data_IF_647662567679
#
_entry.id   IF_647662567679
#
_cell.length_a   1.000
_cell.length_b   1.000
_cell.length_c   1.000
_cell.angle_alpha   90.00
_cell.angle_beta   90.00
_cell.angle_gamma   90.00
#
_symmetry.space_group_name_H-M   'P 1'
#
loop_
_entity.id
_entity.type
_entity.pdbx_description
1 polymer ?
#
# COMPACT_ATOMS: atom_id res chain seq x y z
N UNK A 1 -29.08 15.16 -11.14
CA UNK A 1 -27.58 14.45 -11.69
C UNK A 1 -27.09 14.56 -10.67
N UNK A 2 -25.79 15.84 -9.93
CA UNK A 2 -25.18 15.62 -8.93
C UNK A 2 -26.25 15.52 -7.51
N UNK A 3 -27.81 15.72 -7.20
CA UNK A 3 -27.50 15.62 -5.99
C UNK A 3 -28.17 13.66 -5.76
N UNK A 4 -28.35 13.41 -6.81
CA UNK A 4 -27.78 11.79 -6.90
C UNK A 4 -27.05 11.36 -6.51
N UNK A 5 -25.87 11.65 -7.12
CA UNK A 5 -24.31 11.33 -6.95
C UNK A 5 -24.11 11.57 -5.43
N UNK A 6 -24.70 12.63 -4.97
CA UNK A 6 -24.07 13.40 -3.27
C UNK A 6 -25.09 12.39 -2.44
N UNK A 7 -26.31 11.96 -2.53
CA UNK A 7 -26.98 10.68 -1.99
C UNK A 7 -26.55 9.37 -2.28
N UNK A 8 -25.93 8.95 -3.31
CA UNK A 8 -24.98 7.67 -3.66
C UNK A 8 -23.72 7.74 -3.13
N UNK A 9 -22.83 8.99 -2.62
CA UNK A 9 -21.66 9.62 -1.80
C UNK A 9 -22.03 9.07 -0.23
N UNK A 10 -23.13 9.37 -0.08
CA UNK A 10 -23.35 9.15 1.47
C UNK A 10 -23.80 7.66 1.73
N UNK A 11 -24.48 7.28 0.98
CA UNK A 11 -24.85 6.26 1.12
C UNK A 11 -24.09 4.55 1.03
N UNK A 12 -22.82 5.21 0.25
CA UNK A 12 -21.45 4.44 0.58
C UNK A 12 -20.57 5.26 1.47
N UNK A 13 -20.77 6.09 2.06
CA UNK A 13 -20.32 6.55 3.39
C UNK A 13 -20.65 5.04 4.67
N UNK A 14 -21.62 4.89 4.64
CA UNK A 14 -22.71 4.31 5.72
C UNK A 14 -21.95 2.94 5.40
N UNK A 15 -21.67 2.04 4.32
CA UNK A 15 -21.41 1.28 3.52
C UNK A 15 -19.77 1.12 3.92
N UNK A 16 -19.02 1.63 4.00
CA UNK A 16 -17.70 1.81 3.79
C UNK A 16 -17.27 1.36 5.56
N UNK A 17 -18.27 2.42 6.47
CA UNK A 17 -18.57 2.41 7.92
C UNK A 17 -18.23 0.62 8.41
N UNK A 18 -19.18 0.11 7.31
CA UNK A 18 -20.00 -1.21 7.79
C UNK A 18 -18.74 -2.69 7.43
N UNK A 19 -17.79 -2.01 6.20
CA UNK A 19 -17.01 -3.33 6.21
C UNK A 19 -15.57 -2.81 7.46
N UNK A 20 -15.03 -1.57 7.64
CA UNK A 20 -14.37 -1.51 8.94
C UNK A 20 -15.16 -2.12 10.10
N UNK A 21 -16.15 -2.84 9.93
CA UNK A 21 -16.56 -2.98 11.34
C UNK A 21 -16.22 -4.81 11.23
N UNK A 22 -15.83 -5.29 9.59
CA UNK A 22 -15.74 -6.38 9.75
C UNK A 22 -14.45 -6.85 10.35
N UNK A 23 -13.70 -8.00 11.08
CA UNK A 23 -12.54 -8.77 11.32
C UNK A 23 -12.32 -8.39 9.82
N UNK A 24 -10.82 -8.00 9.41
CA UNK A 24 -9.98 -8.26 8.33
C UNK A 24 -9.61 -10.13 8.20
N UNK A 25 -9.42 -10.40 7.10
CA UNK A 25 -9.10 -11.87 6.76
C UNK A 25 -7.62 -11.51 7.14
N UNK A 26 -7.66 -12.43 8.22
CA UNK A 26 -5.77 -12.74 8.71
C UNK A 26 -5.45 -13.48 7.64
N UNK A 27 -4.43 -13.21 7.09
CA UNK A 27 -3.78 -14.25 5.90
C UNK A 27 -2.31 -13.98 5.85
N UNK A 28 -1.89 -14.92 6.08
CA UNK A 28 -0.06 -15.29 6.29
C UNK A 28 0.56 -14.80 4.90
N UNK A 29 -0.22 -15.37 4.07
CA UNK A 29 0.19 -14.56 2.60
C UNK A 29 -0.16 -13.14 2.18
N UNK A 30 -0.42 -12.13 2.92
CA UNK A 30 -0.86 -11.25 2.45
C UNK A 30 0.98 -10.49 2.33
N UNK A 31 1.99 -10.93 2.83
CA UNK A 31 3.56 -10.29 3.03
C UNK A 31 4.06 -11.17 1.00
N UNK A 32 3.52 -12.35 0.97
CA UNK A 32 3.92 -12.89 -0.18
C UNK A 32 3.24 -12.36 -1.39
N UNK A 33 2.48 -11.23 -1.34
CA UNK A 33 1.85 -10.46 -2.72
C UNK A 33 2.77 -9.87 -2.58
N UNK A 34 3.20 -9.07 -2.11
CA UNK A 34 4.27 -8.53 -2.39
C UNK A 34 5.92 -9.10 -2.88
N UNK A 35 6.03 -10.71 -3.08
CA UNK A 35 7.06 -11.08 -3.78
C UNK A 35 7.12 -10.59 -4.87
N UNK A 36 8.16 -10.53 -5.69
CA UNK A 36 8.60 -10.57 -7.03
C UNK A 36 8.33 -12.01 -7.70
N UNK A 37 7.72 -11.38 -9.06
CA UNK A 37 7.42 -13.16 -9.87
C UNK A 37 8.58 -13.28 -10.42
N UNK A 38 9.52 -12.74 -11.08
CA UNK A 38 10.58 -12.82 -11.89
C UNK A 38 12.07 -13.52 -10.57
N UNK A 39 12.01 -14.55 -10.98
CA UNK A 39 13.15 -15.27 -9.97
C UNK A 39 14.48 -14.62 -9.83
N UNK A 40 14.73 -14.09 -11.20
CA UNK A 40 15.82 -13.17 -11.04
C UNK A 40 16.21 -11.88 -9.48
N UNK A 41 14.64 -11.14 -9.70
CA UNK A 41 14.57 -10.17 -9.17
C UNK A 41 14.21 -10.65 -7.68
N UNK A 42 13.16 -12.18 -7.50
CA UNK A 42 13.16 -12.66 -6.31
C UNK A 42 14.42 -12.95 -5.19
N UNK A 43 15.53 -13.70 -6.61
CA UNK A 43 16.99 -13.92 -5.53
C UNK A 43 17.41 -12.67 -5.21
N UNK A 44 17.76 -11.26 -5.73
CA UNK A 44 18.03 -10.51 -5.51
C UNK A 44 17.36 -9.66 -4.33
N UNK A 45 15.91 -9.65 -4.28
CA UNK A 45 15.07 -9.39 -3.00
C UNK A 45 15.86 -10.01 -1.87
N UNK A 46 15.65 -11.54 -1.69
CA UNK A 46 15.71 -12.39 -0.89
C UNK A 46 17.72 -11.65 -0.23
N UNK A 47 18.59 -11.73 -1.17
CA UNK A 47 19.45 -11.20 -0.60
C UNK A 47 19.56 -10.48 0.16
N UNK A 48 19.07 -9.41 -0.30
CA UNK A 48 18.90 -7.91 -0.01
C UNK A 48 18.57 -7.74 1.35
N UNK A 49 17.26 -8.25 1.30
CA UNK A 49 16.79 -8.09 2.93
C UNK A 49 16.96 -8.55 4.14
N UNK A 50 17.81 -9.90 3.45
CA UNK A 50 18.87 -10.01 4.93
C UNK A 50 20.02 -9.49 5.22
N UNK A 51 20.83 -8.97 3.75
CA UNK A 51 21.71 -7.70 4.57
C UNK A 51 21.18 -6.29 4.99
N UNK A 52 20.09 -6.12 4.46
CA UNK A 52 19.35 -4.71 5.16
C UNK A 52 19.27 -5.23 6.83
N UNK A 53 18.82 -6.04 7.04
CA UNK A 53 18.12 -6.58 8.46
C UNK A 53 19.22 -7.10 9.20
N UNK A 54 20.48 -7.34 8.66
CA UNK A 54 21.50 -7.78 9.21
C UNK A 54 22.28 -6.42 9.58
N UNK A 55 22.14 -5.36 9.31
CA UNK A 55 22.61 -4.41 9.03
C UNK A 55 21.76 -3.23 10.17
N UNK A 56 20.40 -3.70 10.04
CA UNK A 56 19.55 -3.22 11.44
C UNK A 56 19.63 -3.90 12.81
N UNK A 57 19.87 -4.96 12.54
CA UNK A 57 20.05 -5.70 13.95
C UNK A 57 21.50 -5.06 14.16
N UNK A 58 22.70 -4.85 13.52
CA UNK A 58 23.96 -4.48 13.95
C UNK A 58 23.86 -2.52 14.55
N UNK A 59 22.65 -1.92 14.11
CA UNK A 59 22.70 -0.41 14.64
C UNK A 59 21.83 -0.57 15.63
N UNK A 60 20.79 -1.96 15.85
CA UNK A 60 20.27 -2.27 16.58
C UNK A 60 20.71 -2.05 18.39
N UNK A 61 21.96 -3.42 18.04
CA UNK A 61 23.30 -3.97 19.12
C UNK A 61 24.26 -2.75 19.78
N UNK A 62 24.64 -1.92 18.73
CA UNK A 62 25.40 -0.53 18.86
C UNK A 62 24.71 0.45 19.60
N UNK A 63 23.60 0.77 19.11
CA UNK A 63 22.68 2.21 20.00
C UNK A 63 22.68 1.48 21.87
N UNK A 64 22.32 0.52 21.43
CA UNK A 64 22.09 -0.28 22.86
C UNK A 64 22.75 -0.40 23.76
N UNK A 65 24.14 -0.58 23.09
CA UNK A 65 25.49 -1.13 24.46
C UNK A 65 26.01 0.51 24.16
N UNK A 66 26.52 1.26 24.67
CA UNK A 66 27.26 2.67 24.92
C UNK A 66 28.35 1.91 24.90
N UNK A 67 29.37 1.20 23.71
CA UNK A 67 30.33 0.36 23.19
C UNK A 67 30.76 1.20 21.97
N UNK A 68 32.06 1.92 22.09
CA UNK A 68 32.82 1.87 20.71
C UNK A 68 33.76 0.95 20.53
N UNK A 69 32.86 -0.24 20.03
CA UNK A 69 32.70 -1.32 20.04
C UNK A 69 33.15 -1.88 18.24
N UNK A 70 34.33 -2.39 17.61
CA UNK A 70 34.96 -1.96 16.55
C UNK A 70 34.37 -2.91 15.43
N UNK A 71 33.16 -3.37 15.57
CA UNK A 71 32.59 -4.43 14.62
C UNK A 71 32.14 -3.58 13.34
N UNK A 72 33.39 -3.21 12.76
CA UNK A 72 33.02 -2.36 11.46
C UNK A 72 33.27 -2.98 10.11
N UNK A 73 32.85 -4.79 10.08
CA UNK A 73 32.96 -5.08 9.16
C UNK A 73 31.73 -5.14 8.11
N UNK A 74 30.65 -5.07 8.46
CA UNK A 74 29.21 -4.89 7.83
C UNK A 74 29.12 -2.99 7.28
N UNK A 75 29.56 -1.89 8.53
CA UNK A 75 29.21 -1.03 7.65
C UNK A 75 30.61 -0.52 6.68
N UNK A 76 32.05 -1.60 7.15
CA UNK A 76 32.78 -1.15 6.28
C UNK A 76 32.61 -1.66 4.44
N UNK A 77 31.76 -3.00 4.56
CA UNK A 77 31.62 -3.33 3.26
C UNK A 77 30.45 -2.39 2.29
N UNK A 78 29.59 -1.83 3.24
CA UNK A 78 28.02 -1.88 2.71
C UNK A 78 28.39 0.01 1.93
N UNK A 79 29.25 1.01 2.08
CA UNK A 79 28.74 1.87 1.70
C UNK A 79 30.33 2.89 1.52
N UNK A 80 29.93 4.23 1.29
CA UNK A 80 30.97 5.49 1.26
C UNK A 80 30.81 6.20 2.75
N UNK A 81 31.62 7.11 2.76
CA UNK A 81 31.20 7.48 4.31
C UNK A 81 30.56 8.36 4.70
N UNK A 82 30.14 8.88 3.91
CA UNK A 82 28.66 9.39 3.76
C UNK A 82 27.60 9.18 3.70
N UNK A 83 27.12 7.75 3.50
CA UNK A 83 26.03 6.96 3.41
C UNK A 83 26.10 6.55 5.14
N UNK A 84 27.28 6.22 5.17
CA UNK A 84 27.53 5.65 6.52
C UNK A 84 27.22 6.94 7.54
N UNK A 85 27.44 7.88 7.59
CA UNK A 85 26.59 8.99 8.54
C UNK A 85 25.12 9.23 8.28
N UNK A 86 24.79 8.83 6.99
CA UNK A 86 23.49 8.82 6.82
C UNK A 86 22.60 8.04 7.88
N UNK A 87 23.12 6.99 7.39
CA UNK A 87 22.53 5.49 8.20
C UNK A 87 22.62 5.53 9.31
N UNK A 88 23.51 6.32 10.39
CA UNK A 88 23.84 6.45 11.55
C UNK A 88 22.84 7.58 12.56
N UNK A 89 23.06 8.48 11.66
CA UNK A 89 21.70 9.22 11.32
C UNK A 89 20.01 8.60 11.59
N UNK A 90 19.64 7.81 10.39
CA UNK A 90 18.58 7.22 10.50
C UNK A 90 18.40 6.21 11.90
N UNK A 91 19.28 5.58 11.91
CA UNK A 91 19.71 4.71 13.10
C UNK A 91 19.06 5.43 14.31
N UNK A 92 20.02 6.40 14.63
CA UNK A 92 19.17 7.20 16.08
C UNK A 92 17.74 7.43 16.28
N UNK A 93 17.01 7.68 14.82
CA UNK A 93 15.49 7.94 14.69
C UNK A 93 14.58 7.17 14.97
N UNK A 94 15.17 5.62 14.57
CA UNK A 94 14.06 4.94 14.55
C UNK A 94 14.86 3.32 15.85
N UNK A 95 15.66 3.28 16.03
CA UNK A 95 16.33 2.27 17.23
C UNK A 95 15.79 3.04 18.44
N UNK A 96 15.18 3.48 19.04
CA UNK A 96 14.14 3.30 20.61
C UNK A 96 12.70 3.36 19.93
N UNK A 97 12.66 3.25 18.66
CA UNK A 97 11.51 2.22 18.60
C UNK A 97 11.63 0.84 18.39
N UNK A 98 12.72 0.26 18.19
CA UNK A 98 13.01 -0.99 17.97
C UNK A 98 13.78 -1.57 18.65
N UNK A 99 14.08 -1.07 20.16
CA UNK A 99 14.23 -1.91 21.37
C UNK A 99 13.43 -1.60 22.06
N UNK A 100 12.90 -2.80 22.55
CA UNK A 100 12.45 -2.56 24.49
C UNK A 100 12.66 -2.13 25.48
N UNK A 101 13.98 -2.51 25.24
CA UNK A 101 14.75 -1.72 26.45
C UNK A 101 14.82 -0.38 27.23
N UNK A 102 14.90 0.50 26.26
CA UNK A 102 14.80 1.78 26.14
C UNK A 102 13.58 2.46 27.10
N UNK A 103 12.85 1.86 28.06
CA UNK A 103 12.19 2.43 29.14
C UNK A 103 12.91 2.71 30.71
N UNK A 104 14.13 2.63 30.50
CA UNK A 104 14.83 2.64 31.82
C UNK A 104 15.11 3.69 32.10
N UNK A 105 15.56 4.87 30.86
CA UNK A 105 16.12 6.51 31.23
C UNK A 105 14.88 6.91 30.40
N UNK A 106 13.29 6.92 30.52
CA UNK A 106 12.32 7.78 30.31
C UNK A 106 12.34 8.54 31.27
N UNK A 107 13.17 8.99 32.62
CA UNK A 107 13.29 9.73 33.46
C UNK A 107 14.09 10.67 33.25
N UNK A 108 15.39 10.40 32.42
CA UNK A 108 16.28 11.13 32.25
C UNK A 108 15.86 11.87 30.63
N UNK A 109 15.45 11.51 29.82
CA UNK A 109 14.12 11.81 28.27
C UNK A 109 13.06 13.30 28.76
N UNK A 110 13.10 13.43 30.04
CA UNK A 110 11.78 14.45 30.24
C UNK A 110 12.10 15.52 29.49
N UNK A 111 13.23 15.94 28.83
CA UNK A 111 13.48 17.22 28.18
C UNK A 111 13.55 17.51 26.70
N UNK A 112 13.49 15.81 26.10
CA UNK A 112 12.99 15.95 24.47
C UNK A 112 12.08 15.28 24.43
N UNK A 113 10.91 16.00 23.46
CA UNK A 113 9.59 15.44 22.97
C UNK A 113 10.21 14.31 22.28
N UNK A 114 9.44 13.04 22.48
CA UNK A 114 9.73 11.72 21.77
C UNK A 114 8.99 12.02 20.48
N UNK A 115 10.07 11.75 19.72
CA UNK A 115 9.39 11.56 17.99
C UNK A 115 8.29 10.92 17.65
N UNK A 116 7.34 11.59 16.86
CA UNK A 116 5.88 11.01 16.96
C UNK A 116 6.15 9.50 16.30
N UNK A 117 5.02 8.64 15.90
CA UNK A 117 5.45 7.31 15.61
C UNK A 117 5.55 7.08 14.23
N UNK A 118 4.86 8.14 13.43
CA UNK A 118 4.80 7.92 12.05
C UNK A 118 6.42 8.77 11.77
N UNK A 119 7.20 9.66 12.63
CA UNK A 119 8.84 9.78 12.23
C UNK A 119 9.61 8.85 12.55
N UNK A 120 9.40 7.75 13.45
CA UNK A 120 10.39 6.86 13.99
C UNK A 120 9.99 5.93 12.76
N UNK A 121 8.67 5.67 12.33
CA UNK A 121 8.82 4.51 10.86
C UNK A 121 8.96 5.25 10.16
N UNK A 122 9.44 6.17 9.39
CA UNK A 122 9.50 7.38 8.17
C UNK A 122 11.42 7.03 8.50
N UNK A 123 12.02 7.25 9.65
CA UNK A 123 13.35 7.27 9.62
C UNK A 123 13.97 5.28 9.60
N UNK A 124 13.08 4.45 10.02
CA UNK A 124 13.03 3.25 9.29
C UNK A 124 13.10 3.14 7.94
N UNK A 125 12.02 3.94 7.61
CA UNK A 125 12.19 3.12 5.60
C UNK A 125 13.33 3.44 5.49
N UNK A 126 13.31 4.70 5.58
CA UNK A 126 14.56 5.64 4.98
C UNK A 126 16.19 4.92 4.92
N UNK A 127 16.20 4.10 6.45
CA UNK A 127 16.94 3.58 6.57
C UNK A 127 17.29 2.27 5.60
N UNK A 128 16.36 1.14 5.97
CA UNK A 128 16.32 0.25 4.72
C UNK A 128 16.47 0.69 2.97
N UNK A 129 15.80 1.56 2.72
CA UNK A 129 16.37 2.43 1.54
C UNK A 129 17.69 2.47 1.06
N UNK A 130 18.23 3.43 2.14
CA UNK A 130 19.61 3.68 1.84
C UNK A 130 20.53 2.79 2.06
N UNK A 131 19.96 1.88 2.76
CA UNK A 131 20.89 -0.15 2.41
C UNK A 131 20.91 -0.46 1.52
N UNK A 132 19.43 -0.64 0.98
CA UNK A 132 18.82 -1.55 0.03
C UNK A 132 19.56 -0.80 -1.15
N UNK A 133 19.77 0.84 -1.51
CA UNK A 133 20.30 1.66 -2.62
C UNK A 133 21.96 1.48 -3.21
N UNK A 134 22.57 0.88 -1.63
CA UNK A 134 23.96 1.07 -1.83
C UNK A 134 24.25 -0.42 -1.82
N UNK A 135 23.33 -1.38 -1.61
CA UNK A 135 23.70 -3.07 -1.27
C UNK A 135 22.97 -3.28 -3.40
N UNK A 136 21.91 -2.98 -3.70
CA UNK A 136 21.44 -3.05 -5.40
C UNK A 136 22.12 -1.93 -6.07
N UNK A 137 23.31 -2.41 -7.09
CA UNK A 137 23.32 -1.42 -8.10
C UNK A 137 22.21 -1.15 -8.88
N UNK A 138 22.39 0.12 -9.37
CA UNK A 138 21.11 0.51 -10.69
C UNK A 138 21.01 -0.45 -11.52
N UNK A 139 19.64 -1.48 -11.48
CA UNK A 139 19.94 -2.62 -12.54
C UNK A 139 19.26 -1.93 -14.22
N UNK A 140 21.18 -2.69 -14.71
CA UNK A 140 21.05 -2.48 -16.06
C UNK A 140 19.19 -2.55 -16.47
N UNK A 141 18.77 -3.35 -16.77
CA UNK A 141 17.75 -3.84 -17.53
C UNK A 141 15.91 -3.97 -17.15
N UNK A 142 16.14 -3.54 -15.35
CA UNK A 142 14.69 -3.94 -14.68
C UNK A 142 14.03 -2.50 -15.00
N UNK A 143 13.46 -2.19 -15.75
CA UNK A 143 12.32 -1.22 -16.16
C UNK A 143 11.29 -0.85 -15.06
N UNK A 144 11.09 -1.92 -13.79
CA UNK A 144 10.13 -1.79 -12.85
C UNK A 144 10.76 -1.33 -11.75
N UNK A 145 12.33 -1.75 -11.21
CA UNK A 145 12.63 -1.31 -9.51
C UNK A 145 12.62 0.31 -9.61
N UNK A 146 11.91 -0.06 -8.28
CA UNK A 146 11.68 1.59 -7.91
C UNK A 146 12.02 1.33 -6.52
N UNK A 147 12.13 2.70 -5.75
CA UNK A 147 12.67 2.95 -4.19
C UNK A 147 11.22 3.41 -3.35
N UNK A 148 11.09 2.71 -2.39
CA UNK A 148 10.09 2.89 -2.10
C UNK A 148 10.04 3.93 -0.19
N UNK A 149 9.89 5.40 -1.10
CA UNK A 149 10.56 6.38 0.14
C UNK A 149 9.08 6.95 1.04
N UNK A 150 9.00 7.53 1.93
CA UNK A 150 7.88 7.86 2.63
C UNK A 150 7.39 9.19 1.62
N UNK A 151 6.96 9.49 1.82
CA UNK A 151 6.16 10.56 0.93
C UNK A 151 6.16 12.22 1.52
N UNK A 152 6.36 12.13 2.97
CA UNK A 152 6.40 13.54 4.08
C UNK A 152 7.63 13.51 4.80
N UNK A 153 8.08 14.80 4.53
CA UNK A 153 9.44 15.02 5.68
C UNK A 153 8.32 15.16 6.97
N UNK A 154 7.38 15.62 7.11
CA UNK A 154 6.75 16.29 8.61
C UNK A 154 6.11 15.04 9.28
N UNK A 155 5.45 14.29 7.91
CA UNK A 155 4.35 13.53 8.51
C UNK A 155 2.95 14.16 8.53
N UNK A 156 1.60 13.63 8.97
CA UNK A 156 1.00 14.51 9.12
C UNK A 156 0.26 15.41 8.09
N UNK A 157 -0.38 15.39 6.73
CA UNK A 157 -0.67 16.15 5.65
C UNK A 157 -2.11 16.01 5.15
N UNK A 158 -2.53 17.13 4.75
CA UNK A 158 -3.45 16.91 3.75
C UNK A 158 -2.86 17.00 1.97
N UNK A 159 -3.24 15.70 1.48
CA UNK A 159 -3.26 15.76 0.28
C UNK A 159 -3.64 16.95 -1.01
N UNK A 160 -2.88 17.15 -1.59
CA UNK A 160 -3.30 18.32 -2.50
C UNK A 160 -4.38 18.46 -3.27
N UNK A 161 -4.62 16.91 -4.02
CA UNK A 161 -5.60 15.92 -4.27
C UNK A 161 -7.02 15.88 -3.53
N UNK A 162 -7.07 15.91 -2.26
CA UNK A 162 -8.05 15.32 -0.98
C UNK A 162 -9.52 16.34 -1.61
N UNK A 163 -10.55 15.27 -1.24
CA UNK A 163 -11.87 16.09 -1.64
C UNK A 163 -11.86 16.33 -0.49
N UNK A 164 -11.80 15.93 0.77
CA UNK A 164 -12.34 16.50 1.97
C UNK A 164 -11.33 16.95 2.95
N UNK A 165 -10.92 17.18 4.30
CA UNK A 165 -10.24 17.52 5.16
C UNK A 165 -9.43 16.29 5.97
N UNK A 166 -9.43 15.27 5.30
CA UNK A 166 -8.74 14.16 5.72
C UNK A 166 -7.08 14.47 6.15
N UNK A 167 -6.64 13.73 6.92
CA UNK A 167 -4.88 14.33 7.15
C UNK A 167 -4.59 12.90 7.29
N UNK A 168 -3.49 12.38 6.56
CA UNK A 168 -2.65 10.93 6.50
C UNK A 168 -1.04 11.09 7.11
N UNK A 169 -1.37 10.35 8.82
CA UNK A 169 -0.15 10.30 9.16
C UNK A 169 1.42 10.24 8.29
N UNK A 170 1.42 9.18 7.22
CA UNK A 170 2.40 8.69 6.24
C UNK A 170 1.72 8.71 5.08
N UNK A 171 2.53 8.64 4.00
CA UNK A 171 2.45 7.71 2.93
C UNK A 171 3.67 7.09 2.20
N UNK A 172 3.66 6.05 1.78
CA UNK A 172 4.92 5.99 1.19
C UNK A 172 4.76 5.95 -0.64
N UNK A 173 5.40 6.34 -1.27
CA UNK A 173 5.67 6.50 -2.70
C UNK A 173 6.56 5.73 -3.57
N UNK A 174 6.47 5.54 -4.83
CA UNK A 174 7.35 4.96 -5.88
C UNK A 174 8.38 6.11 -6.12
N UNK A 175 9.58 5.78 -6.11
CA UNK A 175 10.62 6.45 -6.96
C UNK A 175 11.41 6.04 -7.92
N UNK A 176 11.62 6.79 -8.86
CA UNK A 176 12.65 6.14 -9.42
C UNK A 176 13.90 5.63 -9.24
N UNK A 177 14.73 4.52 -9.52
CA UNK A 177 15.94 3.77 -8.43
C UNK A 177 17.18 5.02 -8.46
N UNK A 178 17.31 5.38 -8.82
CA UNK A 178 18.35 7.07 -8.76
C UNK A 178 18.16 7.74 -8.04
N UNK A 179 16.98 8.08 -7.64
CA UNK A 179 16.42 9.08 -6.48
C UNK A 179 17.15 9.64 -5.56
N UNK A 180 17.52 10.28 -5.07
CA UNK A 180 18.07 11.04 -3.59
C UNK A 180 17.08 10.67 -2.92
N UNK A 181 17.35 10.11 -1.58
CA UNK A 181 16.21 9.60 -0.50
C UNK A 181 16.98 10.63 0.58
N UNK A 182 15.44 10.82 1.20
CA UNK A 182 15.20 11.56 1.61
C UNK A 182 14.93 13.26 1.84
N UNK A 183 14.44 13.66 0.38
CA UNK A 183 13.87 14.06 -0.62
C UNK A 183 12.00 14.07 -0.52
N UNK A 184 11.45 14.72 0.56
CA UNK A 184 10.29 14.25 0.92
C UNK A 184 9.43 15.20 -0.32
N UNK A 185 8.31 15.16 -0.40
CA UNK A 185 7.56 15.79 -1.47
C UNK A 185 7.04 17.24 -0.71
N UNK A 186 7.00 18.47 -1.11
CA UNK A 186 6.23 20.00 -0.63
C UNK A 186 4.87 19.21 -0.70
N UNK A 187 4.55 18.69 -1.95
CA UNK A 187 2.70 18.88 -1.68
C UNK A 187 2.46 17.41 -2.31
N UNK A 188 2.49 16.21 -1.18
CA UNK A 188 1.49 15.14 -1.18
C UNK A 188 0.34 15.26 -2.30
N UNK A 189 -0.06 14.07 -3.22
CA UNK A 189 -0.90 13.51 -3.84
C UNK A 189 -1.45 12.42 -3.36
N UNK A 190 -3.04 12.24 -3.16
CA UNK A 190 -3.14 10.84 -3.20
C UNK A 190 -2.95 9.80 -5.01
N UNK A 191 -2.63 10.86 -6.02
CA UNK A 191 -2.35 10.22 -7.18
C UNK A 191 -1.11 9.24 -7.01
N UNK A 192 0.39 10.00 -6.55
CA UNK A 192 1.31 9.78 -6.17
C UNK A 192 1.25 8.01 -4.80
N UNK A 193 0.25 7.94 -4.06
CA UNK A 193 0.73 7.28 -3.04
C UNK A 193 0.79 5.42 -3.53
N UNK A 194 1.86 4.60 -3.15
CA UNK A 194 1.54 3.20 -3.07
C UNK A 194 0.79 2.90 -1.87
N UNK A 195 1.29 3.41 -0.90
CA UNK A 195 0.48 2.53 0.45
C UNK A 195 0.15 3.71 1.59
N UNK A 196 -0.58 4.22 2.13
CA UNK A 196 -0.77 4.93 3.30
C UNK A 196 -0.70 4.34 4.70
N UNK A 197 -0.55 5.50 5.46
CA UNK A 197 0.06 4.67 6.75
C UNK A 197 -0.66 5.45 7.77
N UNK A 198 -1.56 4.91 9.15
CA UNK A 198 -1.91 5.48 10.10
C UNK A 198 -1.18 5.14 11.46
N UNK A 199 -1.00 6.30 12.09
CA UNK A 199 -0.58 5.72 13.58
C UNK A 199 -1.63 6.05 14.47
N UNK A 200 -1.60 5.27 15.48
CA UNK A 200 -1.73 5.33 16.65
C UNK A 200 -1.19 5.10 17.90
N UNK A 201 -1.35 6.25 18.96
CA UNK A 201 -0.96 5.92 20.42
C UNK A 201 -1.32 4.77 21.13
N UNK A 202 -0.51 3.74 21.59
CA UNK A 202 -0.96 3.48 22.27
C UNK A 202 -1.43 3.44 23.51
N UNK A 203 -2.85 3.25 24.41
CA UNK A 203 -3.15 3.75 25.45
C UNK A 203 -1.83 4.02 26.41
N UNK A 204 -1.39 4.39 27.35
CA UNK A 204 -0.08 4.35 28.15
C UNK A 204 -1.02 3.44 29.64
N UNK A 205 -0.01 2.56 29.81
CA UNK A 205 -0.18 1.44 30.99
C UNK A 205 0.03 1.82 32.33
N UNK A 206 -0.20 3.30 32.47
CA UNK A 206 -0.19 3.91 33.31
C UNK A 206 -1.82 4.34 34.15
N UNK A 207 -2.82 3.63 33.40
CA UNK A 207 -3.96 3.38 34.04
C UNK A 207 -4.45 2.23 34.82
N UNK A 208 -3.75 1.03 34.40
CA UNK A 208 -3.91 -0.05 34.87
C UNK A 208 -3.00 -0.43 36.10
N UNK A 209 -2.55 0.32 36.45
CA UNK A 209 -1.45 -0.40 37.78
C UNK A 209 -1.93 -0.15 39.02
N UNK A 210 -3.19 0.59 39.64
CA UNK A 210 -3.54 0.87 40.53
C UNK A 210 -4.36 -0.12 41.25
N UNK A 211 -4.38 -1.19 40.93
CA UNK A 211 -5.28 -2.49 41.52
C UNK A 211 -4.75 -3.53 40.95
N UNK A 212 -3.43 -3.86 40.35
CA UNK A 212 -2.93 -5.54 40.49
C UNK A 212 -1.73 -5.79 41.42
N UNK A 213 -1.99 -5.63 42.41
CA UNK A 213 -1.27 -6.37 43.22
C UNK A 213 -0.37 -8.00 42.91
N UNK A 214 0.91 -7.73 43.25
CA UNK A 214 1.86 -8.83 42.69
C UNK A 214 1.15 -10.14 42.59
N UNK A 215 1.43 -10.51 41.96
CA UNK A 215 2.02 -12.17 41.11
C UNK A 215 2.06 -12.45 39.51
N UNK A 216 2.72 -12.96 39.26
CA UNK A 216 2.72 -14.06 37.61
C UNK A 216 3.66 -13.29 36.91
N UNK A 217 5.06 -13.35 36.91
CA UNK A 217 6.19 -13.27 35.86
C UNK A 217 6.16 -14.28 35.06
N UNK A 218 5.33 -14.89 33.29
CA UNK A 218 5.59 -15.23 32.90
C UNK A 218 3.90 -15.08 32.28
N UNK A 219 4.14 -13.95 31.05
CA UNK A 219 3.64 -14.30 29.75
C UNK A 219 3.78 -12.52 28.84
N UNK A 220 4.72 -12.85 28.26
CA UNK A 220 5.16 -12.04 27.19
C UNK A 220 3.88 -12.13 26.09
N UNK A 221 2.88 -11.69 26.32
CA UNK A 221 1.39 -11.57 25.59
C UNK A 221 0.75 -10.12 25.20
N UNK A 222 1.34 -9.46 26.71
CA UNK A 222 0.69 -7.67 26.93
C UNK A 222 0.98 -6.93 26.05
N UNK A 223 2.05 -7.15 24.99
CA UNK A 223 2.00 -5.33 24.34
C UNK A 223 1.20 -5.41 23.09
N UNK A 224 0.96 -7.01 22.44
CA UNK A 224 -0.33 -7.19 21.40
C UNK A 224 -1.29 -7.05 21.30
N UNK A 225 -2.16 -7.15 22.77
CA UNK A 225 -3.51 -7.21 23.32
C UNK A 225 -3.79 -5.61 23.23
N UNK A 226 -2.78 -5.04 23.93
CA UNK A 226 -3.20 -3.56 24.44
C UNK A 226 -3.36 -2.42 22.83
N UNK A 227 -2.47 -3.14 22.20
CA UNK A 227 -2.80 -2.61 20.09
C UNK A 227 -3.70 -2.82 19.56
N UNK A 228 -4.60 -3.89 19.84
CA UNK A 228 -5.28 -4.82 18.65
C UNK A 228 -6.97 -3.59 18.81
N UNK A 229 -7.36 -2.65 19.74
CA UNK A 229 -8.16 -1.73 19.43
C UNK A 229 -7.78 -0.34 18.68
N UNK A 230 -6.54 -0.08 18.58
CA UNK A 230 -5.74 1.05 17.94
C UNK A 230 -5.80 0.46 17.22
N UNK A 231 -4.97 -0.23 16.35
CA UNK A 231 -4.92 -1.32 14.78
C UNK A 231 -5.92 -1.11 14.38
N UNK A 232 -7.45 -1.61 15.16
CA UNK A 232 -8.76 -1.65 14.59
C UNK A 232 -8.97 -0.16 14.17
N UNK A 233 -8.42 1.37 15.09
CA UNK A 233 -9.30 2.15 14.42
C UNK A 233 -8.09 2.76 13.44
N UNK A 234 -6.77 2.91 13.57
CA UNK A 234 -6.08 2.82 12.33
C UNK A 234 -6.24 2.38 11.08
N UNK A 235 -6.68 1.16 11.00
CA UNK A 235 -7.61 0.10 9.81
C UNK A 235 -9.02 1.07 9.40
N UNK A 236 -9.90 1.49 10.75
CA UNK A 236 -10.95 1.93 9.62
C UNK A 236 -10.33 3.68 9.06
N UNK A 237 -9.36 4.08 9.42
CA UNK A 237 -8.91 5.62 9.18
C UNK A 237 -8.46 4.92 7.84
N UNK A 238 -7.53 4.05 7.54
CA UNK A 238 -6.81 3.73 6.38
C UNK A 238 -7.61 3.33 5.11
N UNK A 239 -8.96 2.31 5.80
CA UNK A 239 -10.18 2.25 4.83
C UNK A 239 -11.04 3.50 4.29
N UNK A 240 -10.70 4.82 5.32
CA UNK A 240 -11.63 5.73 4.46
C UNK A 240 -10.34 6.35 3.15
N UNK A 241 -8.81 6.52 3.40
CA UNK A 241 -8.30 6.46 2.44
C UNK A 241 -8.08 6.51 1.31
N UNK A 242 -8.21 4.71 1.42
CA UNK A 242 -8.45 3.65 0.03
C UNK A 242 -9.49 4.59 -0.86
N UNK A 243 -10.52 4.76 -0.30
CA UNK A 243 -11.54 5.47 -1.41
C UNK A 243 -11.33 6.64 -1.87
N UNK A 244 -10.64 7.44 -1.19
CA UNK A 244 -9.95 8.45 -2.19
C UNK A 244 -9.06 8.51 -3.35
N UNK A 245 -8.10 7.41 -2.46
CA UNK A 245 -6.82 7.01 -3.75
C UNK A 245 -7.46 6.03 -4.91
N UNK A 246 -8.86 5.52 -4.69
CA UNK A 246 -9.15 4.53 -5.68
C UNK A 246 -9.88 5.45 -6.71
N UNK A 247 -10.53 6.85 -6.16
CA UNK A 247 -11.14 7.56 -6.79
C UNK A 247 -10.14 8.39 -7.95
N UNK A 248 -8.84 8.41 -6.81
CA UNK A 248 -8.16 9.27 -8.14
C UNK A 248 -7.28 8.63 -9.15
N UNK A 249 -6.80 7.14 -8.21
CA UNK A 249 -5.86 6.58 -8.76
C UNK A 249 -6.63 5.53 -10.46
N UNK A 250 -7.20 6.05 -11.29
CA UNK A 250 -7.79 4.93 -11.89
C UNK A 250 -7.18 3.65 -12.89
N UNK A 251 -5.95 3.18 -12.53
CA UNK A 251 -5.63 2.32 -12.97
C UNK A 251 -5.08 1.13 -11.19
N UNK A 252 -5.19 1.78 -10.12
CA UNK A 252 -5.46 0.78 -9.20
C UNK A 252 -6.43 -0.21 -8.73
N UNK A 253 -5.84 -1.46 -9.02
CA UNK A 253 -6.60 -3.14 -8.49
C UNK A 253 -7.25 -3.01 -6.69
N UNK A 254 -5.46 -3.02 -5.81
CA UNK A 254 -5.66 -2.82 -4.74
C UNK A 254 -4.90 -1.74 -4.38
N UNK A 255 -4.77 -1.69 -2.82
CA UNK A 255 -4.07 -0.76 -2.02
C UNK A 255 -3.58 -1.31 -0.74
N UNK A 256 -2.05 -0.93 -0.72
CA UNK A 256 -1.77 -1.04 0.55
C UNK A 256 -1.98 -0.10 1.50
N UNK A 257 -2.28 -0.71 2.74
CA UNK A 257 -2.11 0.10 3.99
C UNK A 257 -1.19 -0.71 5.25
N UNK A 258 -0.78 0.63 6.22
CA UNK A 258 -0.39 0.15 7.05
C UNK A 258 -0.78 0.94 8.49
N UNK A 259 -1.03 -0.34 9.63
CA UNK A 259 -1.32 0.47 10.99
C UNK A 259 -0.13 0.39 11.81
N UNK A 260 0.33 1.59 12.69
CA UNK A 260 0.95 1.61 13.61
C UNK A 260 0.29 1.76 14.94
N UNK A 261 0.61 0.68 15.68
CA UNK A 261 0.24 1.62 17.11
C UNK A 261 1.70 0.87 18.37
N UNK A 262 2.05 1.83 18.99
CA UNK A 262 3.50 1.25 19.32
C UNK A 262 4.21 0.80 18.80
N UNK A 263 5.40 -0.58 18.73
CA UNK A 263 6.00 -1.35 18.16
C UNK A 263 5.52 -1.93 17.19
N UNK A 264 3.93 -2.49 17.26
CA UNK A 264 3.39 -3.00 16.48
C UNK A 264 3.07 -2.44 14.90
N UNK A 265 3.27 -3.01 13.41
CA UNK A 265 2.73 -2.22 12.21
C UNK A 265 1.93 -3.99 11.61
N UNK A 266 0.84 -3.36 11.40
CA UNK A 266 0.16 -4.43 10.87
C UNK A 266 -0.30 -4.17 9.35
N UNK A 267 -0.11 -4.57 7.86
CA UNK A 267 -0.34 -4.78 6.70
C UNK A 267 -1.65 -4.41 6.17
N UNK A 268 -1.92 -4.11 5.32
CA UNK A 268 -3.42 -4.01 5.02
C UNK A 268 -3.09 -4.33 3.57
N UNK A 269 -4.16 -5.24 2.87
CA UNK A 269 -4.52 -5.51 1.01
C UNK A 269 -5.63 -5.02 1.19
N UNK A 270 -6.32 -4.13 0.82
CA UNK A 270 -7.44 -3.41 0.60
C UNK A 270 -7.75 -3.48 -0.89
N UNK A 271 -8.52 -5.05 -1.51
CA UNK A 271 -8.88 -5.69 -2.52
C UNK A 271 -10.50 -4.90 -3.03
N UNK A 272 -10.85 -4.94 -3.97
CA UNK A 272 -12.19 -4.43 -4.30
C UNK A 272 -13.56 -5.23 -3.80
N UNK A 273 -12.96 -6.30 -3.08
CA UNK A 273 -13.88 -6.99 -2.10
C UNK A 273 -14.13 -7.62 -0.91
N UNK A 274 -12.82 -7.29 -0.44
CA UNK A 274 -12.19 -7.46 1.34
C UNK A 274 -11.08 -6.47 1.55
N UNK A 275 -11.10 -7.00 2.68
CA UNK A 275 -9.28 -6.14 3.31
C UNK A 275 -8.79 -7.63 3.96
N UNK A 276 -7.49 -7.78 3.75
CA UNK A 276 -6.88 -8.93 3.83
C UNK A 276 -5.82 -8.11 4.46
N UNK A 277 -5.55 -8.98 5.89
CA UNK A 277 -4.08 -8.29 7.01
C UNK A 277 -3.19 -9.27 7.44
N UNK A 278 -2.05 -8.62 7.14
CA UNK A 278 -0.63 -9.51 7.60
C UNK A 278 -1.14 -9.65 9.46
N UNK A 279 -0.29 -10.87 9.59
CA UNK A 279 -0.33 -10.46 11.51
C UNK A 279 0.48 -9.27 12.06
N UNK A 280 0.44 -9.39 13.43
CA UNK A 280 1.38 -8.22 13.72
C UNK A 280 2.61 -8.07 13.80
N UNK A 281 2.90 -7.16 13.10
CA UNK A 281 5.21 -7.43 12.86
C UNK A 281 5.19 -6.60 14.58
N UNK A 282 5.65 -7.20 15.35
CA UNK A 282 6.16 -6.62 16.30
C UNK A 282 8.25 -6.15 15.68
N UNK A 283 7.93 -5.09 15.75
CA UNK A 283 9.23 -4.31 15.43
C UNK A 283 10.62 -4.63 16.47
N UNK A 284 9.82 -4.60 17.81
CA UNK A 284 11.04 -4.69 19.00
C UNK A 284 11.75 -6.39 18.86
N UNK A 285 11.01 -7.14 18.05
CA UNK A 285 11.66 -8.99 17.59
C UNK A 285 12.55 -8.51 15.98
N UNK A 286 13.78 -9.70 16.37
CA UNK A 286 14.17 -9.79 15.31
C UNK A 286 13.49 -10.38 13.84
N UNK A 287 12.53 -11.18 14.34
CA UNK A 287 11.73 -11.62 13.28
C UNK A 287 10.66 -10.82 12.79
N UNK A 288 10.18 -10.19 13.38
CA UNK A 288 9.29 -8.85 13.18
C UNK A 288 10.20 -7.84 12.28
N UNK A 289 11.36 -7.16 12.57
CA UNK A 289 11.65 -6.12 11.94
C UNK A 289 12.46 -7.01 10.27
N UNK A 290 12.89 -8.23 10.34
CA UNK A 290 13.06 -9.18 9.23
C UNK A 290 11.78 -8.93 8.29
N UNK A 291 10.43 -9.62 8.54
CA UNK A 291 9.41 -9.62 8.01
C UNK A 291 9.13 -8.44 7.25
N UNK A 292 9.41 -7.03 8.36
CA UNK A 292 8.96 -5.63 7.73
C UNK A 292 9.96 -5.28 6.62
N UNK A 293 11.35 -6.13 6.99
CA UNK A 293 12.34 -5.29 5.71
C UNK A 293 11.97 -6.29 4.35
N UNK A 294 11.68 -7.84 4.91
CA UNK A 294 11.58 -8.04 3.26
C UNK A 294 10.22 -7.83 2.43
N UNK A 295 8.94 -7.35 3.32
CA UNK A 295 8.13 -6.54 2.71
C UNK A 295 8.45 -5.08 1.91
N UNK A 296 9.35 -4.46 2.89
CA UNK A 296 9.64 -3.45 1.99
C UNK A 296 10.83 -3.89 0.87
N UNK A 297 11.72 -4.46 0.60
CA UNK A 297 12.52 -5.02 -0.29
C UNK A 297 11.95 -5.37 -1.36
N UNK A 298 10.93 -6.18 -1.32
CA UNK A 298 10.09 -6.85 -2.17
C UNK A 298 9.10 -5.84 -2.65
N UNK A 299 8.65 -4.81 -2.14
CA UNK A 299 7.63 -3.59 -2.81
C UNK A 299 8.57 -2.93 -3.59
N UNK A 300 9.90 -2.72 -3.75
CA UNK A 300 10.66 -2.10 -4.41
C UNK A 300 11.41 -2.83 -5.67
N UNK A 301 11.48 -3.94 -5.57
CA UNK A 301 11.54 -5.11 -6.75
C UNK A 301 10.64 -5.87 -7.44
N UNK A 302 9.25 -5.91 -7.02
CA UNK A 302 8.01 -6.61 -7.51
C UNK A 302 7.90 -5.65 -8.95
N UNK A 303 6.74 -6.25 -9.57
CA UNK A 303 6.51 -5.91 -10.69
C UNK A 303 5.00 -5.00 -9.95
N UNK A 304 4.66 -4.36 -11.01
CA UNK A 304 3.41 -2.76 -10.97
C UNK A 304 2.34 -3.64 -10.50
N UNK A 305 1.75 -4.62 -11.05
CA UNK A 305 0.48 -5.59 -10.96
C UNK A 305 0.57 -6.06 -9.56
N UNK A 306 1.79 -6.37 -8.72
CA UNK A 306 2.32 -7.19 -7.19
C UNK A 306 2.47 -5.74 -6.55
N UNK A 307 2.26 -4.74 -7.17
CA UNK A 307 2.00 -3.06 -6.04
C UNK A 307 0.90 -2.43 -6.76
N UNK A 308 0.05 -3.68 -6.92
CA UNK A 308 -1.89 -3.38 -7.22
C UNK A 308 -1.59 -2.34 -8.59
N UNK A 309 -0.75 -2.23 -9.34
CA UNK A 309 -1.72 -1.33 -10.47
C UNK A 309 -1.97 -2.35 -11.73
N UNK A 310 -2.99 -2.07 -12.24
CA UNK A 310 -3.40 -2.75 -14.08
C UNK A 310 -2.42 -2.30 -15.05
N UNK A 311 -1.52 -2.75 -15.57
CA UNK A 311 -0.29 -3.28 -16.30
C UNK A 311 -0.91 -2.71 -17.92
N UNK A 312 -1.84 -3.05 -17.72
CA UNK A 312 -2.81 -2.69 -19.35
C UNK A 312 -3.26 -1.52 -19.16
N UNK A 313 -2.97 -0.34 -18.29
CA UNK A 313 -3.69 1.18 -18.13
C UNK A 313 -2.68 1.98 -17.96
N UNK A 314 -2.22 2.63 -19.02
CA UNK A 314 -1.23 3.60 -18.80
C UNK A 314 -2.04 5.01 -18.82
N UNK A 315 -1.29 5.99 -17.59
CA UNK A 315 -1.53 7.86 -18.20
C UNK A 315 -0.03 8.21 -19.02
N UNK A 316 -0.57 8.88 -19.94
CA UNK A 316 0.48 9.14 -20.72
C UNK A 316 0.63 10.83 -20.79
N UNK A 317 1.56 11.43 -20.73
CA UNK A 317 2.27 13.23 -20.49
C UNK A 317 2.47 13.27 -21.78
N UNK A 318 2.28 13.08 -23.04
CA UNK A 318 3.49 13.74 -23.98
C UNK A 318 4.03 15.44 -24.21
N UNK A 319 4.71 15.30 -24.29
CA UNK A 319 5.34 16.96 -24.17
C UNK A 319 4.63 17.58 -25.19
N UNK A 320 4.06 18.64 -24.86
CA UNK A 320 3.00 19.64 -25.68
C UNK A 320 1.94 19.45 -25.95
N UNK A 321 1.56 18.21 -25.23
CA UNK A 321 0.30 17.45 -25.36
C UNK A 321 -0.90 17.43 -24.17
N UNK A 322 -1.86 17.54 -24.36
CA UNK A 322 -2.89 17.08 -23.32
C UNK A 322 -2.44 15.65 -22.73
N UNK A 323 -2.83 15.44 -21.35
CA UNK A 323 -2.57 13.97 -20.99
C UNK A 323 -3.76 12.98 -21.11
N UNK A 324 -3.67 11.84 -20.83
CA UNK A 324 -5.04 10.91 -21.99
C UNK A 324 -4.52 9.21 -21.18
N UNK A 325 -5.08 8.66 -21.12
CA UNK A 325 -5.51 7.26 -20.67
C UNK A 325 -5.27 6.35 -21.99
N UNK A 326 -4.11 5.33 -22.11
CA UNK A 326 -3.99 4.39 -22.55
C UNK A 326 -4.20 3.01 -22.14
N UNK A 327 -5.27 2.19 -22.60
CA UNK A 327 -6.40 0.97 -21.75
C UNK A 327 -5.92 -0.37 -23.03
N UNK A 328 -5.16 -1.12 -22.81
CA UNK A 328 -4.80 -2.14 -23.86
C UNK A 328 -5.85 -3.16 -23.38
N UNK A 329 -6.74 -3.89 -24.14
CA UNK A 329 -7.51 -5.08 -23.77
C UNK A 329 -7.16 -6.09 -25.19
N UNK A 330 -7.36 -7.23 -24.45
CA UNK A 330 -7.68 -8.32 -25.46
C UNK A 330 -8.94 -7.73 -26.74
N UNK A 331 -8.68 -7.89 -27.81
CA UNK A 331 -9.42 -7.80 -29.03
C UNK A 331 -10.18 -8.91 -29.21
N UNK A 332 -11.58 -8.08 -29.41
CA UNK A 332 -12.84 -9.44 -29.46
C UNK A 332 -13.58 -8.98 -30.99
N UNK A 333 -13.38 -10.35 -31.89
CA UNK A 333 -14.30 -10.08 -32.99
C UNK A 333 -15.89 -10.06 -32.88
N UNK A 334 -16.87 -9.88 -34.17
CA UNK A 334 -18.01 -9.89 -34.38
C UNK A 334 -18.65 -10.96 -33.38
N UNK A 335 -18.50 -11.59 -33.14
CA UNK A 335 -19.17 -12.76 -32.44
C UNK A 335 -18.34 -13.21 -30.81
N UNK A 336 -18.17 -11.58 -30.19
CA UNK A 336 -17.55 -11.81 -28.91
C UNK A 336 -16.38 -12.84 -28.32
N UNK A 337 -16.05 -13.38 -29.57
CA UNK A 337 -14.42 -14.33 -28.98
C UNK A 337 -13.15 -13.90 -29.46
N UNK A 338 -12.37 -13.83 -28.59
CA UNK A 338 -10.79 -13.48 -28.28
C UNK A 338 -9.96 -13.92 -29.42
N UNK A 339 -9.67 -12.73 -30.42
CA UNK A 339 -8.87 -12.39 -31.34
C UNK A 339 -7.15 -13.46 -31.43
N UNK A 340 -6.97 -13.31 -30.13
CA UNK A 340 -5.09 -13.15 -29.84
C UNK A 340 -4.88 -11.97 -30.44
N UNK A 341 -5.29 -10.84 -30.58
CA UNK A 341 -4.63 -9.50 -30.55
C UNK A 341 -5.08 -8.80 -29.18
N UNK A 342 -4.09 -7.37 -29.02
CA UNK A 342 -4.73 -6.79 -28.65
C UNK A 342 -5.36 -5.27 -28.85
N UNK A 343 -6.56 -4.49 -28.36
CA UNK A 343 -6.94 -3.54 -29.11
C UNK A 343 -6.09 -2.45 -27.96
N UNK A 344 -6.05 -1.13 -28.93
CA UNK A 344 -5.89 -0.20 -27.48
C UNK A 344 -6.70 0.88 -27.84
N UNK A 345 -7.19 1.49 -26.81
CA UNK A 345 -8.03 2.44 -26.50
C UNK A 345 -7.77 3.64 -25.65
N UNK A 346 -7.76 4.87 -26.26
CA UNK A 346 -7.33 6.36 -25.51
C UNK A 346 -8.63 7.06 -25.34
N UNK A 347 -7.75 7.16 -24.04
CA UNK A 347 -9.50 8.45 -23.16
C UNK A 347 -8.81 9.58 -22.42
N UNK A 348 -9.46 10.86 -22.67
CA UNK A 348 -8.48 11.80 -21.86
C UNK A 348 -8.99 11.75 -20.58
N UNK A 349 -10.16 11.41 -20.13
CA UNK A 349 -10.11 11.35 -18.60
C UNK A 349 -11.84 9.93 -18.30
N UNK A 350 -11.79 9.62 -16.81
CA UNK A 350 -12.66 8.70 -17.04
C UNK A 350 -14.33 9.30 -16.43
N UNK A 351 -15.21 8.75 -16.89
CA UNK A 351 -16.59 9.61 -16.88
C UNK A 351 -17.53 8.80 -15.07
N UNK A 352 -16.66 7.55 -14.91
CA UNK A 352 -17.29 6.88 -14.19
C UNK A 352 -16.22 6.78 -13.30
N UNK A 353 -15.96 7.16 -12.10
CA UNK A 353 -15.07 7.47 -11.20
C UNK A 353 -15.06 5.79 -10.00
N UNK A 354 -14.09 5.11 -9.66
CA UNK A 354 -14.08 4.37 -8.60
C UNK A 354 -14.58 4.90 -6.63
N UNK A 355 -15.72 5.62 -6.89
CA UNK A 355 -15.46 6.13 -5.76
C UNK A 355 -16.46 5.82 -4.26
N UNK A 356 -16.28 4.54 -4.31
CA UNK A 356 -16.78 3.11 -3.23
C UNK A 356 -15.63 2.72 -2.42
N UNK A 357 -15.38 2.17 -1.34
CA UNK A 357 -14.50 1.96 -0.58
C UNK A 357 -14.32 0.17 -0.23
N UNK A 358 -15.61 -0.26 -1.00
CA UNK A 358 -15.80 -1.72 -1.24
C UNK A 358 -17.08 -1.85 -2.17
N UNK A 359 -16.66 -3.63 -2.63
CA UNK A 359 -17.43 -3.90 -3.91
C UNK A 359 -17.21 -3.61 -5.57
N UNK A 360 -17.88 -3.49 -6.48
CA UNK A 360 -17.37 -3.16 -7.81
C UNK A 360 -16.97 -1.82 -8.18
N UNK A 361 -15.33 -1.81 -8.37
CA UNK A 361 -14.98 -0.30 -8.68
C UNK A 361 -14.90 -0.64 -9.72
N UNK A 362 -15.78 -0.33 -10.35
CA UNK A 362 -16.63 0.23 -11.98
C UNK A 362 -15.78 1.63 -12.71
N UNK A 363 -14.76 1.37 -13.23
CA UNK A 363 -14.53 2.60 -14.03
C UNK A 363 -14.93 2.90 -15.35
N UNK A 364 -15.23 3.80 -15.98
CA UNK A 364 -15.98 3.90 -17.09
C UNK A 364 -15.02 5.23 -17.97
N UNK A 365 -14.56 4.30 -18.77
CA UNK A 365 -13.68 5.49 -20.14
C UNK A 365 -14.95 5.60 -21.43
N UNK A 366 -15.19 7.03 -21.96
CA UNK A 366 -15.25 7.41 -22.70
C UNK A 366 -14.01 7.11 -23.70
N UNK A 367 -14.02 6.39 -24.86
CA UNK A 367 -12.64 6.32 -25.67
C UNK A 367 -12.89 6.47 -27.04
N UNK A 368 -11.45 6.49 -27.74
CA UNK A 368 -11.16 6.20 -29.04
C UNK A 368 -10.05 4.88 -29.69
N UNK A 369 -10.72 3.76 -30.80
CA UNK A 369 -9.23 3.36 -31.22
C UNK A 369 -8.27 4.24 -31.41
N UNK A 370 -8.56 5.12 -32.09
CA UNK A 370 -7.31 6.05 -32.81
C UNK A 370 -7.15 7.47 -31.82
N UNK A 371 -5.47 7.63 -31.27
CA UNK A 371 -4.92 8.83 -30.39
C UNK A 371 -5.76 9.75 -31.28
N UNK A 372 -5.60 10.44 -32.49
CA UNK A 372 -6.50 11.55 -33.70
C UNK A 372 -7.77 11.86 -32.84
N UNK A 373 -8.33 10.92 -32.96
CA UNK A 373 -10.42 11.01 -32.45
C UNK A 373 -10.22 11.53 -30.62
N UNK A 374 -9.42 11.02 -30.19
CA UNK A 374 -9.44 11.25 -28.47
C UNK A 374 -10.55 11.80 -27.97
N UNK A 375 -10.47 13.23 -28.70
CA UNK A 375 -11.59 14.31 -27.89
C UNK A 375 -12.67 14.12 -28.93
N UNK A 376 -13.13 13.04 -29.81
CA UNK A 376 -14.63 12.73 -30.36
C UNK A 376 -14.47 11.38 -30.13
N UNK A 377 -14.93 11.03 -28.69
CA UNK A 377 -14.83 9.19 -28.38
C UNK A 377 -16.24 8.98 -28.68
N UNK A 378 -16.22 7.94 -29.46
CA UNK A 378 -17.16 6.49 -30.03
C UNK A 378 -17.73 5.60 -29.34
N UNK A 379 -16.60 5.27 -28.62
CA UNK A 379 -16.77 3.66 -27.77
C UNK A 379 -16.74 4.33 -26.52
N UNK A 380 -17.06 3.27 -25.32
CA UNK A 380 -16.95 3.22 -23.74
C UNK A 380 -16.47 2.40 -23.59
N UNK A 381 -15.35 2.35 -22.65
CA UNK A 381 -14.76 1.42 -21.83
C UNK A 381 -14.78 1.47 -20.84
N UNK A 382 -15.59 0.19 -20.00
CA UNK A 382 -15.68 -0.12 -18.89
C UNK A 382 -14.66 -1.00 -18.32
N UNK A 383 -13.57 -0.60 -16.88
CA UNK A 383 -12.79 -1.46 -16.60
C UNK A 383 -13.69 -1.62 -15.22
N UNK A 384 -14.20 -3.08 -15.27
CA UNK A 384 -14.58 -3.56 -13.75
C UNK A 384 -14.10 -5.01 -13.60
N UNK A 385 -13.87 -5.35 -12.45
CA UNK A 385 -13.48 -6.31 -11.37
C UNK A 385 -14.74 -7.52 -12.01
N UNK A 386 -13.75 -8.77 -12.42
CA UNK A 386 -15.04 -9.99 -12.48
C UNK A 386 -15.10 -10.21 -11.12
N UNK A 387 -16.33 -10.70 -11.10
CA UNK A 387 -17.06 -10.96 -9.76
C UNK A 387 -16.68 -12.97 -9.86
N UNK A 388 -15.55 -12.97 -9.12
CA UNK A 388 -15.45 -14.92 -8.77
C UNK A 388 -16.28 -15.31 -7.81
N UNK A 389 -17.69 -15.88 -8.96
CA UNK A 389 -18.66 -17.05 -8.80
C UNK A 389 -18.23 -17.14 -7.51
N UNK A 390 -18.52 -17.53 -6.34
CA UNK A 390 -18.80 -18.77 -5.00
C UNK A 390 -19.23 -20.11 -5.41
N UNK A 391 -18.87 -20.66 -5.88
CA UNK A 391 -19.26 -22.04 -5.73
C UNK A 391 -20.08 -22.16 -4.54
N UNK A 392 -21.68 -22.80 -4.56
CA UNK A 392 -22.79 -22.81 -3.90
C UNK A 392 -22.02 -23.82 -2.87
N UNK A 393 -21.19 -24.91 -2.72
CA UNK A 393 -21.08 -25.25 -1.62
C UNK A 393 -19.64 -24.71 -0.61
N UNK A 394 -19.22 -23.75 -1.03
CA UNK A 394 -18.75 -22.85 0.00
C UNK A 394 -19.07 -22.00 0.52
N UNK A 395 -20.87 -21.64 0.56
CA UNK A 395 -21.61 -20.86 1.35
C UNK A 395 -21.88 -21.41 2.50
N UNK A 396 -21.72 -22.72 2.73
CA UNK A 396 -22.04 -23.56 3.90
C UNK A 396 -20.96 -24.30 5.20
N UNK A 397 -19.46 -23.54 4.79
CA UNK A 397 -18.38 -24.10 5.72
C UNK A 397 -17.52 -22.59 6.35
N UNK A 398 -17.56 -22.77 7.78
CA UNK A 398 -16.99 -22.31 8.59
C UNK A 398 -15.66 -21.80 8.30
N UNK A 399 -15.47 -20.88 8.85
CA UNK A 399 -13.97 -19.72 9.59
C UNK A 399 -12.42 -20.65 9.22
N UNK A 400 -12.30 -21.01 8.39
CA UNK A 400 -11.06 -22.41 8.00
C UNK A 400 -10.66 -22.05 6.56
N UNK A 401 -10.28 -21.24 6.24
CA UNK A 401 -9.43 -21.72 4.58
C UNK A 401 -10.43 -21.27 3.66
N UNK A 402 -10.42 -19.92 3.06
CA UNK A 402 -11.38 -19.91 1.67
C UNK A 402 -10.15 -18.81 0.88
N UNK A 403 -8.87 -19.26 0.54
CA UNK A 403 -7.56 -18.96 -0.23
C UNK A 403 -8.57 -17.65 -1.38
N UNK A 404 -8.44 -16.62 -1.16
CA UNK A 404 -8.46 -15.39 -1.74
C UNK A 404 -8.02 -15.58 -3.04
N UNK A 405 -8.40 -16.52 -4.48
CA UNK A 405 -7.75 -16.24 -5.51
C UNK A 405 -8.19 -14.41 -6.40
N UNK A 406 -7.21 -13.62 -6.16
CA UNK A 406 -7.56 -12.48 -6.55
C UNK A 406 -6.72 -11.75 -7.77
N UNK A 407 -6.17 -13.13 -8.36
CA UNK A 407 -5.46 -13.06 -9.69
C UNK A 407 -6.29 -12.85 -10.37
N UNK A 408 -6.83 -11.96 -11.28
CA UNK A 408 -7.38 -11.93 -12.83
C UNK A 408 -8.40 -12.39 -12.64
N UNK A 409 -9.55 -11.67 -13.23
CA UNK A 409 -9.59 -10.78 -14.64
C UNK A 409 -10.21 -9.72 -14.71
N UNK A 410 -9.27 -8.68 -15.51
CA UNK A 410 -10.07 -7.36 -15.95
C UNK A 410 -11.16 -7.89 -16.94
N UNK A 411 -12.32 -7.31 -16.78
CA UNK A 411 -13.39 -7.41 -17.38
C UNK A 411 -13.56 -5.49 -18.25
N UNK A 412 -13.04 -5.80 -19.75
CA UNK A 412 -13.02 -4.69 -20.23
C UNK A 412 -14.15 -4.65 -21.32
N UNK A 413 -15.25 -4.45 -21.18
CA UNK A 413 -16.31 -3.95 -22.04
C UNK A 413 -16.58 -2.90 -22.76
N UNK A 414 -16.73 -2.69 -23.74
CA UNK A 414 -16.54 -2.35 -25.18
C UNK A 414 -18.20 -2.02 -25.72
N UNK A 415 -18.67 -0.56 -25.50
CA UNK A 415 -19.85 -0.56 -25.73
C UNK A 415 -19.90 0.66 -26.95
N UNK A 416 -20.98 0.87 -28.39
CA UNK A 416 -20.89 2.06 -29.32
C UNK A 416 -21.73 2.93 -28.72
N UNK A 417 -21.31 3.86 -28.71
CA UNK A 417 -21.91 4.99 -28.45
C UNK A 417 -23.33 5.50 -29.30
N UNK A 418 -24.29 5.02 -29.23
CA UNK A 418 -25.85 4.97 -29.69
C UNK A 418 -25.99 6.00 -29.44
N UNK A 419 -26.78 7.13 -29.77
CA UNK A 419 -27.61 8.00 -29.06
C UNK A 419 -29.15 8.37 -28.75
N UNK A 420 -29.04 7.00 -27.87
CA UNK A 420 -30.38 6.63 -27.37
C UNK A 420 -30.29 5.80 -26.15
N UNK A 421 -31.18 6.92 -25.19
CA UNK A 421 -31.56 7.34 -23.99
C UNK A 421 -31.15 6.26 -22.50
N UNK A 422 -30.25 6.72 -21.46
CA UNK A 422 -30.59 6.83 -20.10
C UNK A 422 -31.15 5.32 -19.69
N UNK A 423 -30.50 4.16 -19.77
CA UNK A 423 -30.74 3.23 -18.73
C UNK A 423 -29.82 2.12 -18.67
N UNK A 424 -28.15 2.49 -18.44
CA UNK A 424 -27.15 1.00 -18.48
C UNK A 424 -26.98 1.59 -16.79
N UNK A 425 -27.04 2.13 -15.98
CA UNK A 425 -26.94 2.52 -14.91
C UNK A 425 -28.11 1.71 -13.86
N UNK A 426 -27.77 0.16 -14.15
CA UNK A 426 -28.71 -0.63 -13.09
C UNK A 426 -28.18 -1.66 -12.64
N UNK A 427 -27.75 -2.33 -11.12
CA UNK A 427 -27.30 -3.13 -10.77
C UNK A 427 -27.33 -4.90 -11.70
N UNK A 428 -28.15 -4.93 -12.53
CA UNK A 428 -29.03 -5.79 -13.58
C UNK A 428 -28.94 -6.22 -15.17
N UNK A 429 -28.10 -4.82 -15.64
CA UNK A 429 -27.70 -5.33 -17.01
C UNK A 429 -27.13 -6.74 -16.92
N UNK A 430 -27.96 -7.35 -17.25
CA UNK A 430 -27.35 -8.65 -17.49
C UNK A 430 -26.74 -8.85 -19.01
N UNK A 431 -25.77 -8.45 -19.85
CA UNK A 431 -26.03 -8.75 -21.20
C UNK A 431 -25.12 -10.24 -21.17
N UNK A 432 -26.21 -10.93 -21.35
CA UNK A 432 -25.45 -12.43 -21.67
C UNK A 432 -24.75 -12.76 -22.90
N UNK A 433 -23.53 -12.76 -22.52
CA UNK A 433 -21.98 -13.41 -23.01
C UNK A 433 -22.51 -14.92 -22.17
N UNK A 434 -22.85 -15.59 -23.50
CA UNK A 434 -22.69 -17.32 -23.34
C UNK A 434 -21.17 -17.63 -23.41
N UNK A 435 -20.63 -17.83 -22.27
CA UNK A 435 -18.83 -18.99 -22.85
C UNK A 435 -19.28 -19.90 -23.54
#
# INVERSE_FOLDING_TARGET
MQARQEEFGRLARDKAIFVAKEKPIVEHRVLELALPLDEDAKSIADKSAKLVAAALEHYTSIISVDQDSSDHVLAEQLCSLETRSRLCALAGGCVPWLSPSVDLDREKAKNKPDKPLYAQFRDLVLFAMECLQALVPEPSTADHYRLLLPCSKSGDFKPLDSPDDCRVDQALFLREWGSKIGDGVNEPRYADMLAVVEAKVADSVRSASRTASASNMANQSSASEHCLPKLAMAQEQTVRYSRNIYEIQHSRMFLWGLALCGPCIRIYLFGPDCVLSSEDLDVTLPSGRKQFVEWLVNMCLCEDHRRGFIPSMAFKTPDGDKPYWEISAPAIDNNGNETGKQAVFYSRKPTVKAGSTFGRHTRGFPASTELANIDSPHLFVKVAWQHVEREPEQQQWSESKSTCRSTEYLLILIVPSTPTHSTLCGPSARARCRL
#
